data_IF_256000822601
#
_entry.id   IF_256000822601
#
_cell.length_a   1.000
_cell.length_b   1.000
_cell.length_c   1.000
_cell.angle_alpha   90.00
_cell.angle_beta   90.00
_cell.angle_gamma   90.00
#
_symmetry.space_group_name_H-M   'P 1'
#
loop_
_entity.id
_entity.type
_entity.pdbx_description
1 polymer ?
#
# COMPACT_ATOMS: atom_id res chain seq x y z
N UNK A 1 -7.46 -54.78 13.45
CA UNK A 1 -6.38 -54.29 12.51
C UNK A 1 -7.20 -53.88 10.57
N UNK A 2 -8.00 -53.20 10.72
CA UNK A 2 -7.80 -52.30 9.17
C UNK A 2 -6.76 -51.76 8.42
N UNK A 3 -6.62 -52.87 7.76
CA UNK A 3 -5.44 -52.57 6.60
C UNK A 3 -6.16 -51.84 5.87
N UNK A 4 -5.42 -49.91 5.59
CA UNK A 4 -6.02 -49.15 5.07
C UNK A 4 -5.47 -49.23 3.72
N UNK A 5 -6.06 -50.19 2.70
CA UNK A 5 -5.77 -50.23 1.44
C UNK A 5 -5.94 -48.61 1.33
N UNK A 6 -5.19 -47.85 0.35
CA UNK A 6 -5.34 -46.48 -0.09
C UNK A 6 -5.41 -46.31 -0.95
N UNK A 7 -7.31 -46.64 -0.95
CA UNK A 7 -8.25 -46.82 -2.21
C UNK A 7 -8.84 -44.87 -2.85
N UNK A 8 -8.42 -44.00 -2.30
CA UNK A 8 -8.93 -42.73 -2.27
C UNK A 8 -7.49 -42.35 -3.71
N UNK A 9 -6.39 -42.78 -2.98
CA UNK A 9 -5.18 -42.28 -3.84
C UNK A 9 -4.59 -42.92 -4.78
N UNK A 10 -5.06 -44.86 -5.31
CA UNK A 10 -5.37 -45.59 -6.48
C UNK A 10 -6.36 -44.96 -7.24
N UNK A 11 -7.37 -44.63 -6.82
CA UNK A 11 -8.56 -43.86 -7.33
C UNK A 11 -8.09 -42.40 -7.89
N UNK A 12 -7.69 -41.43 -7.88
CA UNK A 12 -6.87 -40.42 -8.05
C UNK A 12 -5.94 -40.85 -9.08
N UNK A 13 -4.84 -41.59 -8.64
CA UNK A 13 -3.57 -41.82 -9.59
C UNK A 13 -3.85 -43.22 -11.11
N UNK A 14 -5.41 -43.25 -10.88
CA UNK A 14 -5.91 -44.17 -12.38
C UNK A 14 -5.84 -43.41 -13.42
N UNK A 15 -6.67 -42.13 -13.67
CA UNK A 15 -6.80 -40.94 -14.59
C UNK A 15 -5.57 -40.07 -14.06
N UNK A 16 -4.30 -40.15 -14.76
CA UNK A 16 -2.98 -39.13 -14.27
C UNK A 16 -3.49 -37.63 -14.82
N UNK A 17 -4.11 -37.75 -16.27
CA UNK A 17 -4.55 -36.30 -17.10
C UNK A 17 -5.53 -35.88 -16.52
N UNK A 18 -6.86 -35.83 -16.29
CA UNK A 18 -8.11 -35.04 -15.28
C UNK A 18 -7.31 -35.26 -13.92
N UNK A 19 -6.55 -35.81 -13.22
CA UNK A 19 -6.04 -36.05 -11.76
C UNK A 19 -5.59 -34.50 -11.94
N UNK A 20 -4.21 -34.38 -13.14
CA UNK A 20 -3.74 -33.22 -13.72
C UNK A 20 -4.21 -31.83 -13.37
N UNK A 21 -5.21 -31.94 -14.47
CA UNK A 21 -6.09 -31.34 -14.74
C UNK A 21 -7.25 -30.56 -13.12
N UNK A 22 -7.55 -31.41 -13.03
CA UNK A 22 -8.05 -30.96 -11.62
C UNK A 22 -7.37 -30.25 -10.30
N UNK A 23 -6.02 -30.75 -10.29
CA UNK A 23 -5.39 -30.22 -9.35
C UNK A 23 -4.87 -28.66 -10.04
N UNK A 24 -4.26 -28.50 -11.23
CA UNK A 24 -4.09 -27.43 -11.88
C UNK A 24 -5.25 -26.12 -11.62
N UNK A 25 -6.30 -26.53 -11.51
CA UNK A 25 -8.17 -25.77 -11.71
C UNK A 25 -7.92 -25.16 -9.38
N UNK A 26 -8.13 -26.35 -9.06
CA UNK A 26 -7.77 -25.81 -7.64
C UNK A 26 -6.50 -25.01 -7.48
N UNK A 27 -5.41 -25.11 -7.61
CA UNK A 27 -4.44 -24.88 -7.50
C UNK A 27 -4.29 -23.63 -7.97
N UNK A 28 -4.36 -22.98 -9.00
CA UNK A 28 -5.21 -21.48 -9.64
C UNK A 28 -5.95 -20.72 -9.10
N UNK A 29 -7.00 -21.26 -8.69
CA UNK A 29 -8.38 -20.87 -7.82
C UNK A 29 -7.25 -20.49 -6.53
N UNK A 30 -6.64 -21.02 -5.70
CA UNK A 30 -5.68 -20.91 -4.44
C UNK A 30 -4.94 -19.51 -4.71
N UNK A 31 -4.12 -19.64 -6.23
CA UNK A 31 -3.42 -18.41 -6.24
C UNK A 31 -4.46 -17.73 -6.46
N UNK A 32 -5.67 -17.31 -7.16
CA UNK A 32 -6.23 -16.44 -7.00
C UNK A 32 -6.91 -15.41 -5.89
N UNK A 33 -6.66 -16.64 -4.88
CA UNK A 33 -7.14 -16.31 -3.49
C UNK A 33 -6.13 -15.40 -2.94
N UNK A 34 -5.27 -16.22 -3.08
CA UNK A 34 -3.84 -15.45 -2.08
C UNK A 34 -3.26 -14.44 -2.90
N UNK A 35 -3.49 -13.58 -4.46
CA UNK A 35 -3.53 -12.33 -4.68
C UNK A 35 -4.23 -11.81 -4.25
N UNK A 36 -5.17 -11.99 -4.18
CA UNK A 36 -6.68 -10.93 -4.08
C UNK A 36 -5.86 -10.41 -2.42
N UNK A 37 -5.95 -11.52 -1.35
CA UNK A 37 -5.75 -11.15 -0.54
C UNK A 37 -4.29 -9.89 -0.05
N UNK A 38 -2.99 -10.74 -1.27
CA UNK A 38 -1.81 -10.32 -1.10
C UNK A 38 -2.29 -8.69 -1.44
N UNK A 39 -2.87 -8.19 -2.59
CA UNK A 39 -3.28 -7.20 -3.20
C UNK A 39 -4.00 -6.10 -1.71
N UNK A 40 -4.80 -7.04 -1.15
CA UNK A 40 -5.72 -6.16 -0.09
C UNK A 40 -4.98 -5.47 1.31
N UNK A 41 -3.91 -6.42 1.60
CA UNK A 41 -2.72 -6.38 2.59
C UNK A 41 -1.92 -4.91 2.29
N UNK A 42 -1.27 -5.50 0.69
CA UNK A 42 -0.03 -4.53 0.60
C UNK A 42 -1.23 -3.00 0.18
N UNK A 43 -2.25 -2.64 -0.02
CA UNK A 43 -3.61 -1.36 -0.13
C UNK A 43 -3.53 -0.67 1.20
N UNK A 44 -4.21 -2.04 1.91
CA UNK A 44 -4.03 -1.19 3.30
C UNK A 44 -3.11 -0.52 4.50
N UNK A 45 -1.95 -1.56 3.65
CA UNK A 45 -0.70 -0.89 4.29
C UNK A 45 0.41 0.44 3.78
N UNK A 46 -0.10 0.63 2.20
CA UNK A 46 -0.20 1.91 1.49
C UNK A 46 -0.80 2.79 2.38
N UNK A 47 -2.24 2.63 2.62
CA UNK A 47 -2.77 3.64 2.74
C UNK A 47 -2.49 4.35 4.12
N UNK A 48 -1.77 3.91 4.58
CA UNK A 48 -2.01 3.90 6.54
C UNK A 48 -0.02 4.87 6.62
N UNK A 49 0.99 4.69 5.24
CA UNK A 49 2.05 4.18 5.60
C UNK A 49 2.56 5.62 5.70
N UNK A 50 1.81 6.86 5.33
CA UNK A 50 2.16 8.17 5.59
C UNK A 50 1.63 8.54 7.13
N UNK A 51 0.67 8.30 7.57
CA UNK A 51 0.17 8.30 8.84
C UNK A 51 1.23 7.80 10.30
N UNK A 52 1.54 6.25 9.60
CA UNK A 52 3.22 6.24 10.43
C UNK A 52 4.46 6.51 10.11
N UNK A 53 4.55 7.02 9.41
CA UNK A 53 5.99 7.46 9.00
C UNK A 53 5.94 8.99 9.40
N UNK A 54 4.77 9.86 9.91
CA UNK A 54 5.32 11.20 10.07
C UNK A 54 4.58 11.51 11.55
N UNK A 55 5.67 11.95 12.02
CA UNK A 55 5.82 11.67 13.64
C UNK A 55 5.84 12.89 13.91
N UNK A 56 3.69 13.52 13.79
CA UNK A 56 3.77 14.02 14.86
C UNK A 56 2.30 13.74 15.49
N UNK A 57 1.96 14.47 16.70
CA UNK A 57 1.11 14.85 17.84
C UNK A 57 -0.14 15.49 16.93
N UNK A 58 -0.06 16.35 16.45
CA UNK A 58 -0.80 17.12 15.76
C UNK A 58 -0.53 17.29 14.23
N UNK A 59 -2.03 17.23 13.07
CA UNK A 59 -1.68 17.50 11.57
C UNK A 59 -2.43 18.72 11.24
N UNK A 60 -2.17 19.80 10.79
CA UNK A 60 -2.84 20.86 10.30
C UNK A 60 -3.42 20.67 8.62
N UNK A 61 -4.37 20.48 8.34
CA UNK A 61 -4.32 19.94 6.67
C UNK A 61 -5.35 21.70 6.22
N UNK A 62 -4.90 21.98 5.12
CA UNK A 62 -5.98 22.65 4.53
C UNK A 62 -7.25 22.25 4.25
N UNK A 63 -8.51 23.38 4.50
CA UNK A 63 -9.70 22.61 3.59
C UNK A 63 -10.07 21.82 2.23
N UNK A 64 -8.73 22.68 1.72
CA UNK A 64 -9.00 22.49 0.25
C UNK A 64 -7.96 21.42 -0.52
N UNK A 65 -7.53 20.74 0.42
CA UNK A 65 -6.92 19.48 0.46
C UNK A 65 -7.89 18.14 0.05
N UNK A 66 -8.10 17.52 -0.95
CA UNK A 66 -8.73 16.47 -1.15
C UNK A 66 -8.31 15.33 -0.84
N UNK A 67 -7.22 15.09 -1.05
CA UNK A 67 -6.08 13.78 -1.19
C UNK A 67 -5.02 13.99 -0.36
N UNK A 68 -4.67 13.17 0.00
CA UNK A 68 -2.91 12.80 0.82
C UNK A 68 -2.06 13.34 -0.49
N UNK A 69 -2.02 12.94 -1.33
CA UNK A 69 -1.05 13.78 -2.68
C UNK A 69 -1.83 14.53 -2.97
N UNK A 70 -2.48 15.11 -2.88
CA UNK A 70 -2.99 16.88 -3.53
C UNK A 70 -3.46 17.61 -2.22
N UNK A 71 -2.71 17.54 -1.60
CA UNK A 71 -2.79 18.56 -0.33
C UNK A 71 -2.33 20.27 -1.06
N UNK A 72 -3.48 20.98 -0.94
CA UNK A 72 -3.30 21.93 -0.91
C UNK A 72 -2.46 22.80 0.08
N UNK A 73 -1.68 23.85 0.14
CA UNK A 73 -0.74 24.54 0.54
C UNK A 73 -1.45 25.84 1.49
N UNK A 74 -1.36 26.17 2.53
CA UNK A 74 -2.04 27.16 3.62
C UNK A 74 -0.46 28.23 4.28
N UNK A 75 -1.18 29.29 4.67
CA UNK A 75 -0.15 30.29 4.84
C UNK A 75 0.70 29.92 6.19
N UNK A 76 1.84 29.90 6.51
CA UNK A 76 2.58 29.47 7.46
C UNK A 76 2.44 30.70 8.78
N UNK A 77 1.83 31.41 8.21
CA UNK A 77 1.28 32.24 9.67
C UNK A 77 0.49 31.34 10.60
N UNK A 78 -0.33 30.33 10.23
CA UNK A 78 -1.37 29.35 11.09
C UNK A 78 -0.22 28.34 12.07
N UNK A 79 1.04 28.13 11.56
CA UNK A 79 2.14 27.61 12.27
C UNK A 79 2.21 28.44 13.58
N UNK A 80 2.09 29.63 12.88
CA UNK A 80 2.82 30.19 14.45
C UNK A 80 1.91 30.61 15.14
N UNK A 81 0.35 30.94 14.57
CA UNK A 81 -0.50 30.94 15.30
C UNK A 81 -0.78 29.45 16.43
N UNK A 82 0.03 28.48 16.06
CA UNK A 82 -0.37 27.26 16.51
C UNK A 82 1.04 27.19 18.02
N UNK A 83 1.97 28.07 17.79
CA UNK A 83 2.97 28.09 18.41
C UNK A 83 2.69 28.89 19.71
N UNK A 84 1.81 29.65 19.45
CA UNK A 84 0.96 30.76 20.50
C UNK A 84 -0.04 29.85 21.58
N UNK A 85 0.45 28.67 21.10
CA UNK A 85 -1.09 27.75 21.98
C UNK A 85 -0.05 27.31 23.28
N UNK A 86 -0.46 27.51 24.21
CA UNK A 86 0.35 26.89 25.81
C UNK A 86 0.77 25.43 25.27
N UNK A 87 1.44 24.36 25.58
CA UNK A 87 1.70 23.15 25.41
C UNK A 87 2.39 22.79 24.02
N UNK A 88 2.03 24.11 22.78
CA UNK A 88 2.99 23.47 21.58
C UNK A 88 4.18 23.30 21.55
N UNK A 89 4.84 22.53 22.16
CA UNK A 89 6.80 22.67 21.69
C UNK A 89 7.35 22.93 20.23
N UNK A 90 6.70 22.24 19.32
CA UNK A 90 7.54 22.72 18.48
C UNK A 90 6.52 22.78 17.09
N UNK A 91 5.87 23.70 15.91
CA UNK A 91 5.52 23.12 14.88
C UNK A 91 6.17 23.36 13.53
N UNK A 92 6.21 22.54 12.29
CA UNK A 92 7.20 22.71 11.28
C UNK A 92 6.23 22.14 10.07
N UNK A 93 6.48 23.03 8.87
CA UNK A 93 5.57 23.21 7.76
C UNK A 93 5.94 22.09 7.25
N UNK A 94 5.00 21.01 6.14
CA UNK A 94 4.89 20.21 5.05
C UNK A 94 4.38 20.50 4.22
N UNK A 95 5.03 20.67 3.23
CA UNK A 95 4.54 21.13 1.76
C UNK A 95 4.98 20.03 0.88
N UNK A 96 3.95 19.42 -0.03
CA UNK A 96 4.63 18.29 -1.28
C UNK A 96 3.63 19.04 -2.44
N UNK A 97 4.86 18.86 -3.45
CA UNK A 97 3.89 18.86 -4.91
C UNK A 97 5.01 17.96 -5.55
N UNK A 98 4.15 17.50 -6.41
CA UNK A 98 5.09 17.16 -8.05
C UNK A 98 5.49 18.00 -8.82
N UNK A 99 6.75 17.70 -8.74
CA UNK A 99 7.19 18.31 -10.13
C UNK A 99 8.43 17.07 -11.02
N UNK A 100 8.55 17.83 -12.57
CA UNK A 100 9.43 16.88 -13.06
C UNK A 100 10.64 17.63 -13.04
N UNK A 101 11.62 16.52 -12.44
CA UNK A 101 12.96 16.98 -12.98
C UNK A 101 13.30 15.78 -14.11
N UNK A 102 14.17 16.91 -14.92
CA UNK A 102 14.78 16.75 -16.35
C UNK A 102 16.22 16.54 -15.60
N UNK A 103 17.22 15.31 -15.99
CA UNK A 103 18.21 15.03 -15.57
C UNK A 103 19.14 15.21 -16.63
N UNK A 104 19.95 16.02 -16.20
CA UNK A 104 20.77 17.07 -17.32
C UNK A 104 22.12 16.05 -18.43
N UNK A 105 22.34 14.55 -17.78
CA UNK A 105 23.03 14.18 -18.76
C UNK A 105 22.51 13.30 -19.44
N UNK A 106 21.51 12.69 -19.23
CA UNK A 106 20.48 11.91 -20.51
C UNK A 106 19.07 12.81 -21.16
N UNK A 107 19.01 13.71 -20.46
CA UNK A 107 17.46 14.84 -20.58
C UNK A 107 16.29 13.91 -20.29
N UNK A 108 16.68 12.83 -19.93
CA UNK A 108 15.49 11.74 -19.07
C UNK A 108 14.97 12.82 -18.25
N UNK A 109 13.49 12.52 -18.33
CA UNK A 109 12.30 13.40 -17.52
C UNK A 109 11.72 12.03 -16.46
N UNK A 110 11.53 12.95 -15.22
CA UNK A 110 11.15 12.05 -14.07
C UNK A 110 10.60 12.69 -12.95
N UNK A 111 9.31 12.13 -12.77
CA UNK A 111 8.52 13.10 -11.73
C UNK A 111 9.00 12.90 -10.28
N UNK A 112 9.00 13.72 -9.52
CA UNK A 112 9.69 13.39 -8.06
C UNK A 112 8.92 14.60 -7.45
N UNK A 113 9.01 14.07 -6.10
CA UNK A 113 8.11 14.94 -4.96
C UNK A 113 8.83 15.72 -4.53
N UNK A 114 8.36 17.46 -4.05
CA UNK A 114 8.95 18.37 -4.15
C UNK A 114 8.47 19.03 -2.12
#
# INVERSE_FOLDING_TARGET
>A
MIRRVPLAWLQLTHHKGRFLVALAGVAFAVILMFMQLGFQDALYEDAITIHKTLKADLILISPKSVALFGTSTFPRRRLYDALEVDGVATASPFYSEGGEWKNPQNQSSRDIII
#
